data_IF_476747437416
#
_entry.id   IF_476747437416
#
_cell.length_a   1.000
_cell.length_b   1.000
_cell.length_c   1.000
_cell.angle_alpha   90.00
_cell.angle_beta   90.00
_cell.angle_gamma   90.00
#
_symmetry.space_group_name_H-M   'P 1'
#
loop_
_entity.id
_entity.type
_entity.pdbx_description
1 polymer ?
#
# COMPACT_ATOMS: atom_id res chain seq x y z
N UNK A 1 -8.46 7.03 18.16
CA UNK A 1 -8.40 5.74 17.65
C UNK A 1 -8.68 5.99 15.73
N UNK A 2 -9.98 6.21 15.61
CA UNK A 2 -10.05 6.25 14.30
C UNK A 2 -9.42 7.01 13.22
N UNK A 3 -9.04 8.34 13.57
CA UNK A 3 -8.16 8.93 12.77
C UNK A 3 -6.87 8.32 12.20
N UNK A 4 -6.00 8.02 13.48
CA UNK A 4 -4.75 7.56 13.89
C UNK A 4 -5.13 5.99 12.97
N UNK A 5 -6.23 5.03 12.76
CA UNK A 5 -6.31 4.24 11.60
C UNK A 5 -6.37 4.38 10.21
N UNK A 6 -7.05 5.69 10.38
CA UNK A 6 -7.58 6.25 8.76
C UNK A 6 -6.17 6.58 8.50
N UNK A 7 -5.10 7.28 8.70
CA UNK A 7 -3.56 7.76 8.29
C UNK A 7 -2.59 6.56 7.97
N UNK A 8 -2.88 5.63 8.97
CA UNK A 8 -2.08 4.19 9.15
C UNK A 8 -2.79 3.58 7.66
N UNK A 9 -3.94 3.39 7.54
CA UNK A 9 -4.54 2.82 5.87
C UNK A 9 -4.09 3.51 5.14
N UNK A 10 -4.39 4.53 4.67
CA UNK A 10 -4.13 5.60 3.70
C UNK A 10 -2.04 5.81 3.56
N UNK A 11 -1.59 5.71 4.78
CA UNK A 11 -0.19 5.29 4.47
C UNK A 11 0.19 3.92 3.41
N UNK A 12 -0.72 2.57 4.36
CA UNK A 12 -0.34 1.66 3.64
C UNK A 12 -1.07 1.37 2.15
N UNK A 13 -2.13 2.29 1.82
CA UNK A 13 -2.73 2.04 0.74
C UNK A 13 -1.18 2.97 -0.12
N UNK A 14 -0.71 4.02 0.06
CA UNK A 14 -0.05 4.85 -0.58
C UNK A 14 1.10 3.73 -1.15
N UNK A 15 1.94 3.15 -0.02
CA UNK A 15 2.89 2.19 -0.14
C UNK A 15 2.59 0.56 -1.15
N UNK A 16 1.59 0.31 -1.16
CA UNK A 16 0.96 -0.29 -2.01
C UNK A 16 0.73 0.16 -3.61
N UNK A 17 0.74 1.02 -3.87
CA UNK A 17 0.37 1.76 -5.30
C UNK A 17 1.65 2.06 -5.67
N UNK A 18 2.67 2.51 -4.61
CA UNK A 18 4.08 2.76 -4.93
C UNK A 18 4.84 1.78 -5.60
N UNK A 19 4.84 0.83 -4.78
CA UNK A 19 5.64 -0.94 -4.89
C UNK A 19 5.07 -1.19 -6.08
N UNK A 20 3.75 -0.87 -6.60
CA UNK A 20 3.24 -1.94 -7.66
C UNK A 20 3.94 -1.03 -8.58
N UNK A 21 3.37 0.10 -8.85
CA UNK A 21 4.04 0.84 -9.99
C UNK A 21 5.92 1.08 -10.28
N UNK A 22 6.14 0.68 -9.01
CA UNK A 22 8.09 0.56 -9.07
C UNK A 22 8.12 -0.85 -9.87
N UNK A 23 7.80 -1.88 -9.40
CA UNK A 23 7.83 -2.97 -10.05
C UNK A 23 7.25 -3.40 -11.62
N UNK A 24 6.24 -2.18 -11.44
CA UNK A 24 5.92 -2.62 -12.99
C UNK A 24 6.57 -1.70 -14.19
N UNK A 25 7.69 -0.30 -13.48
CA UNK A 25 8.68 0.30 -14.41
C UNK A 25 9.49 -0.13 -14.26
N UNK A 26 9.73 -1.22 -13.63
CA UNK A 26 11.33 -2.37 -14.37
C UNK A 26 10.73 -3.49 -15.12
N UNK A 27 9.72 -4.34 -14.86
CA UNK A 27 9.48 -5.74 -15.46
C UNK A 27 8.43 -5.44 -16.54
N UNK A 28 7.48 -4.25 -16.92
CA UNK A 28 6.15 -3.91 -17.54
C UNK A 28 5.18 -5.35 -17.54
N UNK A 29 5.30 -6.25 -16.69
CA UNK A 29 4.84 -7.37 -16.42
C UNK A 29 4.02 -7.47 -15.14
N UNK A 30 2.47 -7.97 -14.98
CA UNK A 30 1.93 -7.83 -14.07
C UNK A 30 2.09 -8.83 -12.73
N UNK A 31 2.45 -10.14 -14.08
CA UNK A 31 2.76 -11.78 -12.26
C UNK A 31 4.05 -10.88 -11.55
N UNK A 32 4.40 -9.98 -11.83
CA UNK A 32 5.72 -10.09 -10.87
C UNK A 32 5.33 -8.79 -9.78
N UNK A 33 4.82 -8.00 -10.31
CA UNK A 33 4.20 -6.34 -9.71
C UNK A 33 3.46 -7.09 -8.69
N UNK A 34 2.42 -8.16 -9.10
CA UNK A 34 1.73 -8.66 -7.54
C UNK A 34 2.26 -9.32 -7.16
N UNK A 35 3.23 -10.05 -7.30
CA UNK A 35 4.06 -10.74 -6.47
C UNK A 35 4.79 -9.91 -5.61
N UNK A 36 5.62 -9.21 -5.59
CA UNK A 36 6.13 -7.81 -4.81
C UNK A 36 4.95 -7.26 -3.87
N UNK A 37 4.19 -7.15 -4.58
CA UNK A 37 2.92 -6.95 -2.84
C UNK A 37 2.52 -7.57 -2.60
N UNK A 38 2.27 -9.11 -2.77
CA UNK A 38 1.99 -10.23 -2.03
C UNK A 38 3.40 -9.96 -1.14
N UNK A 39 4.15 -10.62 -1.19
CA UNK A 39 5.80 -9.87 -0.61
C UNK A 39 5.54 -9.27 0.66
N UNK A 40 5.51 -7.72 0.44
CA UNK A 40 4.75 -6.92 1.25
C UNK A 40 3.50 -7.12 2.02
N UNK A 41 2.99 -8.05 1.75
CA UNK A 41 1.76 -8.03 2.80
C UNK A 41 2.35 -9.01 3.64
N UNK A 42 2.89 -10.02 3.01
CA UNK A 42 3.72 -11.12 4.15
C UNK A 42 4.77 -10.83 4.69
N UNK A 43 5.21 -9.81 4.61
CA UNK A 43 6.46 -8.62 5.26
C UNK A 43 5.88 -8.17 6.88
N UNK A 44 4.44 -7.78 6.28
CA UNK A 44 3.77 -6.50 7.07
C UNK A 44 2.48 -7.48 8.06
N UNK A 45 2.58 -8.75 7.98
CA UNK A 45 1.96 -9.91 8.73
C UNK A 45 2.96 -10.29 9.50
N UNK A 46 3.94 -10.70 9.26
CA UNK A 46 4.92 -11.51 9.79
C UNK A 46 5.83 -10.64 11.17
N UNK A 47 6.38 -9.53 10.62
CA UNK A 47 6.94 -8.50 10.75
C UNK A 47 6.55 -7.20 11.67
N UNK A 48 5.55 -6.72 11.54
CA UNK A 48 4.89 -5.61 12.12
C UNK A 48 3.76 -5.99 12.97
N UNK A 49 4.68 -5.34 14.28
CA UNK A 49 3.94 -5.55 15.54
C UNK A 49 2.33 -4.99 15.23
N UNK A 50 0.93 -5.97 15.41
CA UNK A 50 -0.24 -5.37 15.02
C UNK A 50 -0.70 -4.30 15.95
N UNK A 51 -0.18 -3.85 17.20
CA UNK A 51 -0.02 -2.68 18.40
C UNK A 51 0.15 -1.69 18.11
N UNK A 52 -0.75 -0.85 18.16
CA UNK A 52 -0.72 0.85 17.88
C UNK A 52 -0.20 1.00 19.35
N UNK A 53 0.82 1.58 19.08
CA UNK A 53 2.13 2.28 20.18
C UNK A 53 0.89 3.27 20.93
N UNK A 54 0.84 2.81 22.20
CA UNK A 54 -0.22 3.74 23.03
C UNK A 54 0.72 5.01 23.56
N UNK A 55 2.04 4.97 23.31
CA UNK A 55 2.85 6.91 23.46
C UNK A 55 2.69 7.60 22.36
N UNK A 56 2.21 7.34 21.08
CA UNK A 56 1.54 8.29 20.20
C UNK A 56 0.21 8.51 20.21
N UNK A 57 -0.66 7.66 21.23
CA UNK A 57 -2.04 7.69 21.07
C UNK A 57 -2.16 9.32 22.33
N UNK A 58 -1.14 9.02 23.12
CA UNK A 58 -1.13 10.28 24.29
C UNK A 58 -0.39 11.23 24.04
N UNK A 59 0.61 11.74 23.05
CA UNK A 59 1.33 12.41 22.47
C UNK A 59 0.61 13.67 21.56
N UNK A 60 -0.62 12.47 20.79
CA UNK A 60 -1.44 13.32 20.27
C UNK A 60 -2.77 13.46 20.66
N UNK A 61 -2.70 13.70 22.22
CA UNK A 61 -4.08 14.24 22.87
C UNK A 61 -5.63 13.00 22.90
N UNK A 62 -4.84 12.05 22.93
CA UNK A 62 -5.91 11.20 22.45
C UNK A 62 -6.47 10.28 23.61
N UNK A 63 -7.81 9.97 24.64
CA UNK A 63 -7.80 9.05 25.48
C UNK A 63 -7.50 7.73 25.24
N UNK A 64 -6.85 6.79 26.17
CA UNK A 64 -6.07 5.94 25.88
C UNK A 64 -7.36 4.68 25.41
N UNK A 65 -7.42 4.26 24.33
CA UNK A 65 -8.57 2.71 24.24
C UNK A 65 -9.04 1.69 25.82
N UNK A 66 -9.76 2.15 25.25
CA UNK A 66 -10.72 0.18 26.53
C UNK A 66 -9.91 -0.65 25.86
N UNK A 67 -8.37 -1.67 26.81
CA UNK A 67 -7.92 -2.51 26.15
C UNK A 67 -8.58 -3.56 25.25
N UNK A 68 -9.44 -3.57 24.47
CA UNK A 68 -10.42 -4.29 23.77
C UNK A 68 -10.79 -4.09 22.81
N UNK A 69 -10.60 -2.88 22.03
CA UNK A 69 -11.60 -2.28 20.61
C UNK A 69 -10.90 -2.71 19.27
N UNK A 70 -9.37 -3.23 19.28
CA UNK A 70 -9.35 -3.61 18.22
C UNK A 70 -8.24 -4.88 18.47
N UNK A 71 -8.47 -6.11 18.20
CA UNK A 71 -7.27 -6.88 17.94
C UNK A 71 -6.17 -6.77 16.87
N UNK A 72 -4.75 -6.73 17.54
CA UNK A 72 -3.40 -6.21 16.77
C UNK A 72 -3.58 -7.44 15.54
N UNK A 73 -4.51 -8.45 15.47
CA UNK A 73 -4.49 -9.17 14.18
C UNK A 73 -5.68 -7.90 12.91
N UNK A 74 -6.56 -7.57 13.87
CA UNK A 74 -7.38 -6.89 12.82
C UNK A 74 -6.55 -5.67 12.10
N UNK A 75 -5.78 -5.01 13.11
CA UNK A 75 -5.25 -4.00 12.40
C UNK A 75 -4.34 -3.93 11.40
N UNK A 76 -3.75 -5.78 11.39
CA UNK A 76 -2.51 -6.00 10.39
C UNK A 76 -3.44 -6.31 9.00
N UNK A 77 -4.58 -6.82 9.28
CA UNK A 77 -5.70 -7.48 8.55
C UNK A 77 -6.03 -6.11 7.68
N UNK A 78 -6.29 -4.62 8.08
CA UNK A 78 -6.81 -3.82 8.11
C UNK A 78 -5.59 -2.89 7.06
N UNK A 79 -4.15 -2.94 7.76
CA UNK A 79 -2.76 -2.71 6.41
C UNK A 79 -2.78 -3.41 5.57
N UNK A 80 -3.34 -4.48 5.20
CA UNK A 80 -3.00 -5.49 4.31
C UNK A 80 -3.97 -5.06 3.03
N UNK A 81 -5.57 -5.08 3.90
CA UNK A 81 -5.90 -4.69 2.54
C UNK A 81 -5.94 -3.44 2.14
N UNK A 82 -5.54 -2.05 3.03
CA UNK A 82 -4.89 -1.22 2.54
C UNK A 82 -4.35 -1.37 1.28
N UNK A 83 -2.96 -2.01 1.43
CA UNK A 83 -1.93 -2.59 0.32
C UNK A 83 -2.27 -2.91 -0.61
N UNK A 84 -3.30 -4.21 -0.51
CA UNK A 84 -3.75 -4.59 -1.87
C UNK A 84 -5.19 -3.76 -2.66
N UNK A 85 -5.51 -2.84 -1.76
CA UNK A 85 -6.64 -1.46 -2.51
C UNK A 85 -5.25 -0.83 -3.06
N UNK A 86 -4.53 -0.46 -2.74
CA UNK A 86 -3.14 0.84 -3.27
C UNK A 86 -3.09 0.06 -4.70
N UNK A 87 -2.22 -1.23 -4.34
CA UNK A 87 -1.81 -2.17 -6.14
C UNK A 87 -3.31 -2.22 -6.68
N UNK A 88 -4.28 -2.54 -6.37
CA UNK A 88 -5.32 -2.88 -7.25
C UNK A 88 -5.56 -1.27 -8.03
N UNK A 89 -5.90 -0.82 -7.06
CA UNK A 89 -5.99 0.94 -7.72
C UNK A 89 -5.13 1.29 -9.02
N UNK A 90 -3.30 0.95 -8.87
CA UNK A 90 -2.47 1.13 -9.22
C UNK A 90 -2.81 0.22 -10.75
N UNK A 91 -3.09 -0.78 -10.60
CA UNK A 91 -3.48 -1.64 -11.67
C UNK A 91 -4.33 -1.20 -12.58
N UNK A 92 -5.10 -0.86 -12.45
CA UNK A 92 -6.54 -0.15 -13.09
C UNK A 92 -5.59 0.75 -13.55
N UNK A 93 -5.26 2.20 -13.21
CA UNK A 93 -4.92 2.97 -13.48
C UNK A 93 -4.24 2.76 -15.09
N UNK A 94 -2.84 1.74 -14.54
CA UNK A 94 -1.83 1.28 -15.59
C UNK A 94 -2.61 0.42 -16.72
N UNK A 95 -3.77 -0.58 -16.65
CA UNK A 95 -4.48 -0.92 -17.43
C UNK A 95 -5.17 0.18 -18.36
N UNK A 96 -5.48 1.62 -17.68
CA UNK A 96 -6.54 2.70 -17.98
C UNK A 96 -5.35 2.90 -19.26
N UNK A 97 -4.28 3.51 -18.94
CA UNK A 97 -3.03 3.87 -19.59
C UNK A 97 -2.50 3.40 -20.72
N UNK A 98 -2.45 2.09 -20.71
CA UNK A 98 -2.15 1.15 -22.10
C UNK A 98 -3.17 1.34 -22.84
N UNK A 99 -4.83 0.95 -22.45
CA UNK A 99 -5.77 1.52 -23.34
C UNK A 99 -5.77 2.70 -23.94
N UNK A 100 -5.24 3.76 -23.37
CA UNK A 100 -5.50 5.12 -24.01
C UNK A 100 -4.43 5.39 -25.49
N UNK A 101 -3.32 4.47 -25.06
CA UNK A 101 -2.08 4.40 -26.08
C UNK A 101 -0.69 5.23 -25.65
N UNK A 102 -0.69 5.69 -24.22
CA UNK A 102 0.34 6.64 -23.08
C UNK A 102 1.53 6.00 -23.17
N UNK A 103 1.35 4.67 -23.39
CA UNK A 103 2.67 3.59 -23.09
C UNK A 103 3.36 3.59 -24.05
N UNK A 104 3.19 4.41 -25.62
CA UNK A 104 3.77 4.02 -26.74
C UNK A 104 4.68 4.83 -27.00
N UNK A 105 5.84 4.95 -26.97
CA UNK A 105 7.21 5.27 -26.96
C UNK A 105 7.59 6.64 -25.98
N UNK A 106 8.98 6.02 -25.37
CA UNK A 106 9.56 7.09 -25.05
C UNK A 106 9.81 8.47 -26.46
N UNK A 107 9.81 9.81 -26.07
CA UNK A 107 9.80 10.67 -27.52
C UNK A 107 11.09 10.77 -28.27
N UNK A 108 12.17 10.01 -27.86
CA UNK A 108 13.26 9.61 -28.65
C UNK A 108 13.81 8.67 -28.77
N UNK A 109 13.36 8.01 -30.08
CA UNK A 109 14.29 7.20 -30.96
C UNK A 109 15.35 8.36 -32.18
N UNK A 110 15.30 9.69 -31.80
CA UNK A 110 15.96 10.61 -33.06
C UNK A 110 17.22 10.92 -31.84
N UNK A 111 17.99 10.47 -31.67
CA UNK A 111 19.12 11.10 -32.10
C UNK A 111 20.24 10.15 -33.43
N UNK A 112 20.79 11.08 -33.89
CA UNK A 112 21.45 10.37 -34.55
C UNK A 112 22.85 9.82 -34.83
#
# INVERSE_FOLDING_TARGET
>A
MIRILSIEFLLMFVIGAVVFRLTWAFTRKKLPCWSSVLILVAIILLFVPGHIDETLIVEFGGKTPPKHLLSPLAVNLLRCVGVLLGAWLATTVIGKRKKIGLEDKPPYDDFP
#
